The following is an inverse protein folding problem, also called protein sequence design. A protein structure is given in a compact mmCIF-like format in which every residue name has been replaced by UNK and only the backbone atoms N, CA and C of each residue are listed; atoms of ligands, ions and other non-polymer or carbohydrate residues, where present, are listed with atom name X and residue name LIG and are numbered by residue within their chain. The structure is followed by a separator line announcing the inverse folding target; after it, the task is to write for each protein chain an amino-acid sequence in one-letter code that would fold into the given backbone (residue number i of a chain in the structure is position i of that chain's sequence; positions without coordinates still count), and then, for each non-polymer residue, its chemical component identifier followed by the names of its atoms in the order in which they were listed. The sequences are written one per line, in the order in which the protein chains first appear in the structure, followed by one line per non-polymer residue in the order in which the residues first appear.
data_IF_233695855479
#
_entry.id   IF_233695855479
#
_cell.length_a   1.000
_cell.length_b   1.000
_cell.length_c   1.000
_cell.angle_alpha   90.00
_cell.angle_beta   90.00
_cell.angle_gamma   90.00
#
_symmetry.space_group_name_H-M   'P 1'
#
loop_
_entity.id
_entity.type
_entity.pdbx_description
1 polymer ?
#
# COMPACT_ATOMS: atom_id res chain seq x y z
N UNK A 1 -7.82 -25.33 -7.90
CA UNK A 1 -6.90 -24.42 -9.23
C UNK A 1 -6.97 -23.32 -8.19
N UNK A 2 -4.68 -23.24 -8.16
CA UNK A 2 -4.79 -21.79 -7.79
C UNK A 2 -3.76 -20.97 -8.95
N UNK A 3 -4.45 -19.53 -8.76
CA UNK A 3 -3.33 -18.47 -9.96
C UNK A 3 -2.86 -17.32 -9.15
N UNK A 4 -1.40 -17.60 -9.58
CA UNK A 4 -0.39 -16.42 -8.94
C UNK A 4 -0.52 -15.00 -9.89
N UNK A 5 -0.77 -14.08 -9.85
CA UNK A 5 -0.49 -12.78 -10.04
C UNK A 5 0.08 -12.13 -9.07
N UNK A 6 1.41 -11.31 -9.83
CA UNK A 6 2.08 -9.92 -9.79
C UNK A 6 1.22 -8.60 -9.60
N UNK A 7 1.16 -8.29 -8.57
CA UNK A 7 0.67 -6.82 -8.45
C UNK A 7 1.17 -5.90 -9.43
N UNK A 8 0.59 -4.54 -9.51
CA UNK A 8 1.11 -3.65 -10.08
C UNK A 8 1.72 -2.42 -9.11
N UNK A 9 2.46 -1.30 -10.12
CA UNK A 9 3.06 -0.45 -8.77
C UNK A 9 2.42 0.68 -9.30
N UNK A 10 1.38 0.56 -9.61
CA UNK A 10 0.49 2.01 -9.90
C UNK A 10 -0.73 1.73 -9.22
N UNK A 11 -1.36 2.59 -8.47
CA UNK A 11 -2.84 2.46 -7.68
C UNK A 11 -3.44 3.23 -8.41
N UNK A 12 -4.64 2.67 -8.74
CA UNK A 12 -6.46 4.04 -8.86
C UNK A 12 -7.28 3.97 -7.21
N UNK A 13 -7.20 4.92 -6.87
CA UNK A 13 -8.18 4.99 -5.61
C UNK A 13 -9.35 5.68 -6.22
N UNK A 14 -9.67 5.15 -7.12
CA UNK A 14 -11.09 6.09 -8.16
C UNK A 14 -11.81 4.83 -7.04
N UNK A 15 -13.44 5.68 -7.08
CA UNK A 15 -14.43 5.34 -6.11
C UNK A 15 -14.57 3.67 -7.09
N UNK A 16 -14.87 2.57 -6.13
CA UNK A 16 -15.54 1.49 -6.87
C UNK A 16 -16.70 0.69 -6.60
N UNK A 17 -18.11 1.30 -7.29
CA UNK A 17 -19.02 0.41 -6.86
C UNK A 17 -19.25 -1.02 -7.10
N UNK A 18 -20.21 -1.42 -6.03
CA UNK A 18 -20.58 -2.76 -6.15
C UNK A 18 -19.63 -4.00 -5.59
N UNK A 19 -18.68 -3.59 -5.61
CA UNK A 19 -17.52 -4.24 -4.39
C UNK A 19 -18.37 -5.21 -3.48
N UNK A 20 -18.52 -6.40 -3.59
CA UNK A 20 -19.43 -7.33 -2.75
C UNK A 20 -18.15 -8.34 -2.10
N UNK A 21 -18.42 -8.60 -0.45
CA UNK A 21 -17.23 -9.69 -0.64
C UNK A 21 -15.78 -9.41 0.08
N UNK A 22 -15.21 -7.72 0.26
CA UNK A 22 -14.07 -7.40 0.78
C UNK A 22 -13.59 -8.24 2.07
N UNK A 23 -12.91 -8.83 2.16
CA UNK A 23 -11.83 -9.17 3.34
C UNK A 23 -10.86 -8.62 3.92
N UNK A 24 -10.22 -9.06 4.95
CA UNK A 24 -8.89 -7.95 5.55
C UNK A 24 -8.06 -9.13 4.92
N UNK A 25 -6.30 -8.50 4.84
CA UNK A 25 -5.29 -9.37 4.81
C UNK A 25 -4.80 -10.15 5.82
N UNK A 26 -4.40 -11.37 5.41
CA UNK A 26 -4.03 -12.54 7.29
C UNK A 26 -3.01 -12.19 7.54
N UNK A 27 -1.70 -11.53 7.07
CA UNK A 27 -0.94 -11.35 7.21
C UNK A 27 -0.59 -9.77 7.34
N UNK A 28 -1.47 -9.58 8.24
CA UNK A 28 -1.59 -7.88 8.53
C UNK A 28 -0.39 -7.17 9.68
N UNK A 29 0.07 -8.71 10.43
CA UNK A 29 0.98 -8.23 11.43
C UNK A 29 2.30 -7.86 10.92
N UNK A 30 2.41 -8.76 9.89
CA UNK A 30 3.80 -8.82 9.14
C UNK A 30 4.18 -7.40 8.38
N UNK A 31 3.08 -7.23 7.92
CA UNK A 31 3.01 -6.02 7.02
C UNK A 31 3.01 -4.51 7.93
N UNK A 32 2.65 -4.78 9.34
CA UNK A 32 3.02 -3.76 10.50
C UNK A 32 4.28 -3.56 10.55
N UNK A 33 5.21 -4.76 10.89
CA UNK A 33 6.73 -4.76 10.58
C UNK A 33 7.46 -4.10 9.71
N UNK A 34 6.90 -4.35 8.43
CA UNK A 34 7.72 -3.92 7.44
C UNK A 34 7.21 -2.63 7.04
N UNK A 35 6.24 -2.00 7.84
CA UNK A 35 5.76 -0.61 7.48
C UNK A 35 6.29 0.37 8.72
N UNK A 36 6.24 0.06 9.61
CA UNK A 36 7.19 0.33 10.57
C UNK A 36 8.81 0.78 10.43
N UNK A 37 9.70 0.16 9.45
CA UNK A 37 10.25 0.25 8.83
C UNK A 37 10.81 1.36 8.03
N UNK A 38 9.45 1.24 7.28
CA UNK A 38 9.31 1.99 6.14
C UNK A 38 8.88 3.54 6.43
N UNK A 39 8.09 3.88 7.40
CA UNK A 39 7.16 4.66 7.77
C UNK A 39 8.97 5.84 8.55
N UNK A 40 9.45 4.73 9.14
CA UNK A 40 10.89 5.96 10.02
C UNK A 40 11.75 6.49 8.82
N UNK A 41 11.91 6.03 7.63
CA UNK A 41 12.61 6.22 5.92
C UNK A 41 11.84 7.87 5.73
N UNK A 42 13.23 8.62 5.72
CA UNK A 42 13.28 9.86 4.69
C UNK A 42 12.50 9.38 2.74
N UNK A 43 11.81 10.62 2.07
CA UNK A 43 11.57 10.36 0.98
C UNK A 43 13.36 9.83 -0.05
N UNK A 44 14.10 10.65 0.62
CA UNK A 44 16.20 10.45 -0.21
C UNK A 44 15.77 8.80 0.12
N UNK A 45 16.10 8.49 1.44
CA UNK A 45 16.48 6.83 1.45
C UNK A 45 15.57 6.33 0.84
N UNK A 46 13.66 6.38 0.52
CA UNK A 46 13.23 5.96 0.41
C UNK A 46 13.20 5.66 -1.22
N UNK A 47 13.92 6.54 -2.50
CA UNK A 47 14.24 6.99 -3.40
C UNK A 47 15.16 5.98 -3.79
N UNK A 48 16.48 6.10 -2.87
CA UNK A 48 17.75 5.33 -3.22
C UNK A 48 17.30 3.86 -3.09
N UNK A 49 16.60 3.38 -1.87
CA UNK A 49 16.09 1.97 -1.75
C UNK A 49 15.21 1.32 -2.34
N UNK A 50 14.75 2.03 -3.29
CA UNK A 50 13.09 1.82 -4.30
C UNK A 50 13.84 1.92 -5.32
N UNK A 51 14.67 2.47 -6.29
CA UNK A 51 15.33 3.01 -7.32
C UNK A 51 14.66 3.70 -7.98
N UNK A 52 13.92 4.56 -7.16
CA UNK A 52 12.57 6.13 -7.93
C UNK A 52 12.98 7.40 -8.15
N UNK A 53 12.63 7.77 -8.73
CA UNK A 53 12.65 9.56 -8.76
C UNK A 53 12.27 10.30 -7.22
N UNK A 54 12.51 11.45 -7.35
CA UNK A 54 12.40 12.28 -6.12
C UNK A 54 10.91 12.24 -5.97
N UNK A 55 9.94 12.70 -7.13
CA UNK A 55 8.18 12.62 -7.22
C UNK A 55 7.78 11.52 -6.74
N UNK A 56 7.97 10.39 -6.96
CA UNK A 56 7.39 9.13 -6.48
C UNK A 56 7.89 8.76 -4.84
N UNK A 57 9.13 8.54 -4.80
CA UNK A 57 9.72 8.73 -3.11
C UNK A 57 9.31 10.07 -2.26
N UNK A 58 8.36 10.90 -2.80
CA UNK A 58 7.85 11.80 -1.66
C UNK A 58 6.45 11.12 -1.56
N UNK A 59 5.82 10.68 -2.55
CA UNK A 59 4.20 10.03 -2.62
C UNK A 59 4.48 8.87 -1.95
N UNK A 60 5.54 8.18 -2.02
CA UNK A 60 5.47 7.41 -1.27
C UNK A 60 5.97 7.47 0.65
N UNK A 61 6.90 8.56 0.84
CA UNK A 61 6.67 8.60 2.13
C UNK A 61 5.30 9.09 2.65
N UNK A 62 4.51 9.98 1.84
CA UNK A 62 3.81 10.61 2.24
C UNK A 62 2.75 9.24 2.72
N UNK A 63 2.22 8.14 1.68
CA UNK A 63 1.62 7.04 1.85
C UNK A 63 2.32 5.99 2.87
N UNK A 64 3.45 6.16 3.36
CA UNK A 64 3.20 5.50 4.60
C UNK A 64 3.27 6.24 5.83
N UNK A 65 3.23 7.59 5.76
CA UNK A 65 2.10 8.57 7.18
C UNK A 65 0.92 8.05 7.02
N UNK A 66 0.44 7.84 5.75
CA UNK A 66 -0.91 8.17 5.97
C UNK A 66 -1.57 6.49 6.49
N UNK A 67 -0.86 5.14 5.58
CA UNK A 67 -1.27 4.18 6.26
C UNK A 67 -1.62 3.56 7.68
N UNK A 68 -2.70 3.03 7.74
CA UNK A 68 -2.96 2.98 9.52
C UNK A 68 -4.30 1.66 9.05
N UNK A 69 -3.83 0.74 10.37
CA UNK A 69 -5.18 -0.25 10.61
C UNK A 69 -6.07 1.09 11.78
N UNK A 70 -7.02 0.75 11.92
CA UNK A 70 -7.71 -0.55 11.25
C UNK A 70 -8.09 -0.13 9.90
N UNK A 71 -8.61 -0.95 8.78
CA UNK A 71 -9.08 -0.73 7.35
C UNK A 71 -10.31 -0.34 7.44
N UNK A 72 -10.83 -0.08 6.55
CA UNK A 72 -12.37 0.54 6.24
C UNK A 72 -12.21 0.71 4.59
N UNK A 73 -13.78 1.12 4.21
CA UNK A 73 -13.82 1.56 2.78
C UNK A 73 -13.45 2.86 2.50
N UNK A 74 -13.27 3.75 3.55
CA UNK A 74 -12.84 5.13 3.62
C UNK A 74 -11.11 5.48 3.03
N UNK A 75 -10.80 4.40 3.66
CA UNK A 75 -8.89 4.63 3.97
C UNK A 75 -7.90 2.95 3.27
N UNK A 76 -9.07 2.19 2.22
CA UNK A 76 -8.71 1.04 1.48
C UNK A 76 -9.23 0.64 0.24
N UNK A 77 -8.78 -0.31 -0.11
CA UNK A 77 -9.60 -0.84 -1.36
C UNK A 77 -8.95 -2.25 -1.47
N UNK A 78 -10.28 -2.85 -2.23
CA UNK A 78 -9.43 -4.45 -2.38
C UNK A 78 -8.75 -4.43 -3.38
N UNK A 79 -7.62 -5.47 -3.17
CA UNK A 79 -6.05 -5.47 -4.16
C UNK A 79 -6.57 -5.77 -5.62
N UNK A 80 -7.84 -6.36 -6.00
CA UNK A 80 -7.83 -6.79 -7.83
C UNK A 80 -8.55 -5.52 -8.34
N UNK A 81 -9.18 -4.34 -7.50
CA UNK A 81 -9.80 -3.39 -7.78
C UNK A 81 -8.98 -1.83 -8.08
#
# INVERSE_FOLDING_TARGET
MLTLLSPAKDLNMDPVTGVKGATKPELLADAEVLHGKLKGMSAKQLAKLMHINPKLAELNHDRYQEWAPPFTARNSKTAIH
#
